data_IF_677109607454
#
_entry.id   IF_677109607454
#
_cell.length_a   1.000
_cell.length_b   1.000
_cell.length_c   1.000
_cell.angle_alpha   90.00
_cell.angle_beta   90.00
_cell.angle_gamma   90.00
#
_symmetry.space_group_name_H-M   'P 1'
#
loop_
_entity.id
_entity.type
_entity.pdbx_description
1 polymer ?
#
# COMPACT_ATOMS: atom_id res chain seq x y z
N UNK A 1 22.35 -5.49 24.77
CA UNK A 1 21.14 -4.99 24.84
C UNK A 1 20.82 -4.80 23.00
N UNK A 2 20.06 -5.88 21.97
CA UNK A 2 19.56 -6.04 20.66
C UNK A 2 18.64 -5.37 20.61
N UNK A 3 18.00 -4.03 20.90
CA UNK A 3 16.79 -3.04 20.12
C UNK A 3 17.15 -2.08 19.38
N UNK A 4 17.66 -2.73 18.14
CA UNK A 4 18.28 -2.18 17.23
C UNK A 4 17.65 -2.52 15.54
N UNK A 5 16.27 -2.96 15.60
CA UNK A 5 15.86 -3.61 14.53
C UNK A 5 15.30 -2.31 14.19
N UNK A 6 15.77 -2.01 12.93
CA UNK A 6 15.33 -0.41 12.30
C UNK A 6 14.20 0.09 12.08
N UNK A 7 13.85 1.20 12.82
CA UNK A 7 12.19 1.20 12.33
C UNK A 7 11.70 1.29 10.98
N UNK A 8 12.31 0.78 9.96
CA UNK A 8 12.17 0.13 8.49
C UNK A 8 10.77 0.24 8.01
N UNK A 9 10.14 1.99 7.92
CA UNK A 9 8.89 1.37 7.44
C UNK A 9 8.91 0.76 6.04
N UNK A 10 8.59 0.16 5.63
CA UNK A 10 8.02 -0.56 4.20
C UNK A 10 7.33 0.18 3.50
N UNK A 11 7.58 0.75 2.43
CA UNK A 11 6.59 1.75 1.12
C UNK A 11 6.11 0.74 0.22
N UNK A 12 4.90 0.45 -0.16
CA UNK A 12 3.96 -0.01 -1.37
C UNK A 12 3.64 1.23 -2.06
N UNK A 13 4.01 1.15 -3.27
CA UNK A 13 3.38 1.96 -4.33
C UNK A 13 2.95 0.74 -5.62
N UNK A 14 1.38 0.63 -5.80
CA UNK A 14 0.41 -0.53 -6.54
C UNK A 14 0.00 0.61 -7.57
N UNK A 15 0.01 -0.18 -8.37
CA UNK A 15 -1.40 0.46 -9.56
C UNK A 15 -2.26 -1.09 -9.54
N UNK A 16 -3.46 -0.58 -9.34
CA UNK A 16 -4.87 -1.64 -10.18
C UNK A 16 -5.49 -1.25 -11.35
N UNK A 17 -5.26 -1.90 -12.35
CA UNK A 17 -6.61 -2.22 -13.47
C UNK A 17 -7.83 -2.04 -13.31
N UNK A 18 -8.77 -1.85 -13.84
CA UNK A 18 -10.38 -1.71 -13.65
C UNK A 18 -10.82 -0.60 -14.69
N UNK A 19 -11.42 -1.54 -15.23
CA UNK A 19 -12.59 -0.54 -16.43
C UNK A 19 -11.77 0.19 -17.47
N UNK A 20 -10.83 -0.21 -18.00
CA UNK A 20 -9.85 0.38 -18.70
C UNK A 20 -9.24 1.55 -18.13
N UNK A 21 -9.46 1.84 -17.44
CA UNK A 21 -8.57 2.91 -16.23
C UNK A 21 -7.73 2.30 -15.21
N UNK A 22 -6.53 3.25 -14.70
CA UNK A 22 -5.42 2.41 -13.88
C UNK A 22 -5.57 3.34 -12.69
N UNK A 23 -5.40 2.86 -11.21
CA UNK A 23 -5.98 3.38 -9.91
C UNK A 23 -4.88 3.31 -9.05
N UNK A 24 -3.94 4.81 -8.62
CA UNK A 24 -2.77 4.25 -8.17
C UNK A 24 -3.24 4.12 -6.67
N UNK A 25 -2.68 3.02 -5.81
CA UNK A 25 -2.98 2.88 -3.92
C UNK A 25 -1.22 3.12 -3.12
N UNK A 26 -1.77 3.88 -2.36
CA UNK A 26 -0.23 3.65 -1.35
C UNK A 26 -0.62 3.42 0.01
N UNK A 27 0.33 2.56 0.39
CA UNK A 27 0.73 1.97 1.58
C UNK A 27 2.03 2.36 2.54
N UNK A 28 1.98 2.08 3.57
CA UNK A 28 2.91 2.37 4.71
C UNK A 28 2.38 1.86 5.53
N UNK A 29 4.08 0.83 6.29
CA UNK A 29 3.73 0.04 7.58
C UNK A 29 5.36 -0.66 7.85
N UNK A 30 5.77 -0.92 8.65
CA UNK A 30 6.66 -1.79 9.36
C UNK A 30 6.61 -3.21 8.17
N UNK A 31 5.27 -3.74 8.71
CA UNK A 31 5.28 -5.03 7.96
C UNK A 31 4.78 -4.71 6.42
N UNK A 32 5.72 -5.18 5.70
CA UNK A 32 5.36 -5.16 4.10
C UNK A 32 3.89 -6.05 3.46
N UNK A 33 3.77 -6.39 4.03
CA UNK A 33 2.75 -7.49 4.25
C UNK A 33 1.13 -6.47 3.87
N UNK A 34 1.59 -5.93 5.64
CA UNK A 34 0.10 -4.97 5.64
C UNK A 34 0.66 -3.77 4.63
N UNK A 35 1.31 -3.12 4.47
CA UNK A 35 1.75 -2.20 3.66
C UNK A 35 1.22 -2.27 2.10
N UNK A 36 1.39 -3.50 2.11
CA UNK A 36 0.72 -3.83 0.26
C UNK A 36 -1.08 -4.26 0.79
N UNK A 37 -1.61 -4.46 1.79
CA UNK A 37 -3.01 -4.51 2.02
C UNK A 37 -3.78 -3.13 1.59
N UNK A 38 -2.79 -2.56 2.83
CA UNK A 38 -2.71 -0.74 3.02
C UNK A 38 -3.22 0.35 1.26
N UNK A 39 -1.95 -0.07 0.66
CA UNK A 39 -1.99 0.59 -0.83
C UNK A 39 -3.09 -0.12 -1.53
N UNK A 40 -3.82 -1.43 -1.18
CA UNK A 40 -4.54 -1.85 -1.79
C UNK A 40 -5.78 -1.38 -2.25
N UNK A 41 -6.00 -1.48 -0.21
CA UNK A 41 -7.44 -0.85 -0.18
C UNK A 41 -7.37 0.50 -0.23
N UNK A 42 -6.47 1.55 -0.31
CA UNK A 42 -6.14 2.52 -0.90
C UNK A 42 -6.72 2.96 -2.16
N UNK A 43 -6.12 2.29 -3.41
CA UNK A 43 -6.98 1.87 -4.59
C UNK A 43 -7.80 1.45 -4.80
N UNK A 44 -8.74 0.56 -3.94
CA UNK A 44 -10.46 0.28 -4.21
C UNK A 44 -10.93 1.40 -3.63
N UNK A 45 -10.65 2.10 -3.06
CA UNK A 45 -11.13 3.34 -2.34
C UNK A 45 -11.82 4.38 -3.16
N UNK A 46 -10.31 4.79 -4.28
CA UNK A 46 -10.14 5.44 -5.75
C UNK A 46 -11.08 4.79 -6.81
N UNK A 47 -11.42 3.49 -6.74
CA UNK A 47 -12.30 3.01 -7.73
C UNK A 47 -13.73 3.14 -7.49
N UNK A 48 -14.22 2.97 -6.21
CA UNK A 48 -15.21 2.85 -5.95
C UNK A 48 -15.67 4.48 -5.43
N UNK A 49 -14.72 5.73 -5.64
CA UNK A 49 -15.51 6.94 -5.33
C UNK A 49 -15.10 8.08 -6.61
N UNK A 50 -15.46 6.99 -7.91
CA UNK A 50 -14.70 7.97 -9.11
C UNK A 50 -15.91 7.32 -9.99
#
# INVERSE_FOLDING_TARGET
SMNGGSDDVGKVHLQVSSENQIHYGFGMHEDIVIASVYAYLDALKKILSQ
#
